data_IF_924427731320
#
_entry.id   IF_924427731320
#
_cell.length_a   1.000
_cell.length_b   1.000
_cell.length_c   1.000
_cell.angle_alpha   90.00
_cell.angle_beta   90.00
_cell.angle_gamma   90.00
#
_symmetry.space_group_name_H-M   'P 1'
#
loop_
_entity.id
_entity.type
_entity.pdbx_description
1 polymer ?
#
# COMPACT_ATOMS: atom_id res chain seq x y z
N UNK A 1 -25.39 31.99 35.95
CA UNK A 1 -23.96 31.65 35.60
C UNK A 1 -24.26 29.78 35.33
N UNK A 2 -24.46 30.21 33.65
CA UNK A 2 -24.84 28.50 33.10
C UNK A 2 -23.44 28.00 32.77
N UNK A 3 -23.39 26.78 32.67
CA UNK A 3 -21.66 25.75 32.73
C UNK A 3 -22.10 25.28 30.57
N UNK A 4 -21.84 26.75 30.20
CA UNK A 4 -21.61 26.50 28.68
C UNK A 4 -19.93 25.88 27.83
N UNK A 5 -19.47 25.33 29.33
CA UNK A 5 -17.77 24.72 29.02
C UNK A 5 -18.16 23.14 28.64
N UNK A 6 -18.89 22.67 28.83
CA UNK A 6 -18.66 21.09 29.20
C UNK A 6 -19.22 20.32 28.11
N UNK A 7 -19.76 20.96 26.96
CA UNK A 7 -20.78 20.28 25.93
C UNK A 7 -19.58 20.26 24.69
N UNK A 8 -18.86 21.69 25.04
CA UNK A 8 -17.99 22.17 23.45
C UNK A 8 -16.75 20.91 23.88
N UNK A 9 -16.02 20.64 25.26
CA UNK A 9 -14.91 19.59 24.84
C UNK A 9 -15.53 18.16 24.59
N UNK A 10 -16.64 18.08 25.11
CA UNK A 10 -17.11 16.50 24.60
C UNK A 10 -17.69 16.25 23.27
N UNK A 11 -17.90 16.77 22.57
CA UNK A 11 -18.07 16.97 21.16
C UNK A 11 -16.46 16.54 20.74
N UNK A 12 -15.38 17.88 20.82
CA UNK A 12 -14.19 17.58 19.87
C UNK A 12 -13.43 16.24 20.67
N UNK A 13 -13.85 15.97 21.38
CA UNK A 13 -12.86 14.74 22.14
C UNK A 13 -13.83 13.02 20.82
N UNK A 14 -15.41 13.65 21.53
CA UNK A 14 -15.96 12.15 20.12
C UNK A 14 -15.55 12.35 18.07
N UNK A 15 -15.43 13.42 18.12
CA UNK A 15 -14.94 13.65 16.76
C UNK A 15 -13.45 13.01 16.81
N UNK A 16 -13.08 13.53 17.84
CA UNK A 16 -11.38 13.06 17.63
C UNK A 16 -10.75 11.63 17.64
N UNK A 17 -11.40 10.85 18.26
CA UNK A 17 -11.60 9.47 18.86
C UNK A 17 -12.43 8.73 17.05
N UNK A 18 -13.60 9.31 16.90
CA UNK A 18 -13.91 8.65 15.44
C UNK A 18 -13.30 8.31 14.42
N UNK A 19 -12.27 10.01 13.97
CA UNK A 19 -11.05 9.57 13.22
C UNK A 19 -9.95 9.04 13.33
N UNK A 20 -9.44 8.69 14.62
CA UNK A 20 -8.59 7.73 14.84
C UNK A 20 -9.12 6.28 14.88
N UNK A 21 -10.64 6.07 14.63
CA UNK A 21 -10.71 4.93 14.61
C UNK A 21 -11.14 4.58 12.76
N UNK A 22 -11.06 5.29 12.09
CA UNK A 22 -11.33 5.66 11.26
C UNK A 22 -9.85 5.36 9.79
N UNK A 23 -8.85 5.45 10.84
CA UNK A 23 -7.62 5.72 9.86
C UNK A 23 -6.74 4.65 11.04
N UNK A 24 -7.25 4.02 11.77
CA UNK A 24 -6.25 3.18 12.80
C UNK A 24 -4.99 3.99 13.41
N UNK A 25 -5.31 4.82 13.82
CA UNK A 25 -4.51 5.85 14.06
C UNK A 25 -2.69 5.98 13.03
N UNK A 26 -2.94 5.84 12.02
CA UNK A 26 -2.06 5.92 11.07
C UNK A 26 -2.41 7.80 10.58
N UNK A 27 -2.80 8.12 10.35
CA UNK A 27 -2.80 9.58 10.44
C UNK A 27 -1.64 9.93 9.72
N UNK A 28 -1.05 11.29 8.86
CA UNK A 28 -0.25 11.62 8.30
C UNK A 28 -0.55 13.46 8.31
N UNK A 29 -0.24 14.53 9.06
CA UNK A 29 -1.37 15.06 8.42
C UNK A 29 -0.72 16.56 7.25
N UNK A 30 -0.05 15.91 6.64
CA UNK A 30 0.60 16.76 5.76
C UNK A 30 0.80 16.35 4.29
N UNK A 31 0.66 14.76 3.92
CA UNK A 31 0.31 14.63 2.07
C UNK A 31 -0.37 15.13 1.21
N UNK A 32 -1.45 15.30 1.62
CA UNK A 32 -2.55 15.61 0.37
C UNK A 32 -2.22 16.99 -0.43
N UNK A 33 -1.37 17.69 0.25
CA UNK A 33 -0.72 18.85 -0.50
C UNK A 33 0.45 18.83 -1.64
N UNK A 34 1.17 17.66 -1.43
CA UNK A 34 2.10 16.98 -2.42
C UNK A 34 1.79 16.30 -3.40
N UNK A 35 0.87 15.58 -3.39
CA UNK A 35 0.57 14.09 -4.28
C UNK A 35 -1.12 13.95 -3.85
N UNK A 36 -1.84 14.13 -5.51
CA UNK A 36 -2.89 13.61 -5.34
C UNK A 36 -3.12 12.70 -5.28
N UNK A 37 -4.57 12.21 -5.50
CA UNK A 37 -5.07 10.78 -5.55
C UNK A 37 -5.20 10.53 -6.99
N UNK A 38 -4.65 11.64 -7.55
CA UNK A 38 -4.54 11.08 -9.47
C UNK A 38 -5.68 10.49 -10.19
N UNK A 39 -5.49 10.49 -11.46
CA UNK A 39 -6.78 9.77 -12.27
C UNK A 39 -6.66 8.51 -12.37
N UNK A 40 -7.87 7.78 -12.45
CA UNK A 40 -8.22 6.20 -12.57
C UNK A 40 -8.57 5.76 -13.59
N UNK A 41 -8.12 5.17 -14.62
CA UNK A 41 -8.20 4.40 -15.57
C UNK A 41 -7.85 3.19 -15.74
N UNK A 42 -7.63 2.30 -14.45
CA UNK A 42 -7.77 0.95 -14.45
C UNK A 42 -9.20 0.17 -14.64
N UNK A 43 -9.70 -0.65 -14.88
CA UNK A 43 -10.88 -0.97 -14.58
C UNK A 43 -11.64 -1.25 -13.09
N UNK A 44 -12.29 -1.14 -12.80
CA UNK A 44 -13.15 -1.22 -11.35
C UNK A 44 -14.37 -1.76 -11.65
N UNK A 45 -14.58 -2.72 -10.41
CA UNK A 45 -15.55 -3.76 -10.23
C UNK A 45 -15.96 -4.06 -9.39
N UNK A 46 -17.65 -3.82 -8.97
CA UNK A 46 -17.86 -3.98 -7.83
C UNK A 46 -18.10 -5.82 -7.49
N UNK A 47 -18.43 -6.80 -8.19
CA UNK A 47 -18.41 -8.26 -8.08
C UNK A 47 -18.35 -8.48 -9.50
N UNK A 48 -17.24 -9.58 -9.63
CA UNK A 48 -16.73 -10.77 -10.36
C UNK A 48 -16.65 -12.04 -9.89
N UNK A 49 -17.04 -12.90 -11.21
CA UNK A 49 -17.01 -14.17 -10.92
C UNK A 49 -15.99 -14.79 -11.11
N UNK A 50 -15.57 -15.67 -11.05
CA UNK A 50 -14.30 -16.50 -11.29
C UNK A 50 -14.12 -16.72 -12.31
N UNK A 51 -15.34 -17.21 -12.93
CA UNK A 51 -14.92 -17.76 -15.03
C UNK A 51 -14.63 -16.31 -15.53
N UNK A 52 -15.61 -14.39 -14.81
CA UNK A 52 -14.87 -13.54 -15.52
C UNK A 52 -13.56 -13.28 -15.19
N UNK A 53 -13.13 -13.71 -14.32
CA UNK A 53 -11.86 -13.13 -13.59
C UNK A 53 -10.83 -13.75 -14.39
N UNK A 54 -10.91 -15.39 -15.08
CA UNK A 54 -9.99 -16.04 -15.51
C UNK A 54 -9.95 -15.30 -17.23
N UNK A 55 -11.37 -15.19 -17.38
CA UNK A 55 -11.32 -14.95 -19.31
C UNK A 55 -10.83 -13.44 -19.72
N UNK A 56 -10.85 -12.63 -18.40
CA UNK A 56 -10.90 -10.97 -18.83
C UNK A 56 -9.55 -10.48 -18.59
N UNK A 57 -8.84 -11.28 -16.87
CA UNK A 57 -8.41 -10.48 -16.58
C UNK A 57 -7.28 -11.51 -16.03
N UNK A 58 -7.15 -12.27 -16.06
CA UNK A 58 -5.67 -13.34 -15.46
C UNK A 58 -4.83 -13.46 -16.61
N UNK A 59 -3.68 -13.17 -16.65
CA UNK A 59 -3.06 -13.22 -17.40
C UNK A 59 -2.67 -12.01 -18.30
N UNK A 60 -3.47 -10.93 -18.44
CA UNK A 60 -3.99 -10.23 -19.41
C UNK A 60 -4.29 -8.64 -18.93
N UNK A 61 -4.77 -8.37 -18.07
CA UNK A 61 -4.80 -6.70 -17.52
C UNK A 61 -5.36 -6.94 -16.09
N UNK A 62 -4.56 -5.52 -15.62
CA UNK A 62 -5.16 -5.27 -14.01
C UNK A 62 -6.67 -4.73 -14.07
N UNK A 63 -7.32 -5.44 -12.79
CA UNK A 63 -8.33 -4.71 -12.64
C UNK A 63 -8.42 -4.66 -10.75
N UNK A 64 -9.28 -3.32 -10.37
CA UNK A 64 -9.67 -3.26 -8.76
C UNK A 64 -11.08 -3.66 -8.46
N UNK A 65 -10.81 -4.65 -7.53
CA UNK A 65 -12.12 -5.48 -7.10
C UNK A 65 -12.53 -5.11 -5.75
N UNK A 66 -14.21 -5.00 -5.78
CA UNK A 66 -14.57 -4.22 -4.43
C UNK A 66 -15.10 -5.21 -3.67
N UNK A 67 -15.21 -5.19 -2.72
CA UNK A 67 -16.14 -6.00 -1.96
C UNK A 67 -15.92 -7.44 -1.96
N UNK A 68 -14.71 -7.83 -2.22
CA UNK A 68 -14.40 -9.37 -2.25
C UNK A 68 -13.82 -9.60 -1.15
N UNK A 69 -13.34 -9.07 0.00
CA UNK A 69 -12.71 -9.21 0.80
C UNK A 69 -13.47 -9.14 2.66
N UNK A 70 -13.45 -9.85 3.15
CA UNK A 70 -14.12 -9.03 4.62
C UNK A 70 -13.41 -9.61 5.57
N UNK A 71 -12.05 -8.15 5.54
CA UNK A 71 -11.22 -8.60 6.35
C UNK A 71 -11.19 -7.62 7.81
N UNK A 72 -12.05 -7.21 8.14
CA UNK A 72 -12.71 -6.66 9.67
C UNK A 72 -11.51 -6.60 10.68
N UNK A 73 -11.71 -8.14 10.58
CA UNK A 73 -10.92 -8.07 11.67
C UNK A 73 -9.43 -7.77 12.18
N UNK A 74 -8.89 -8.69 10.59
CA UNK A 74 -7.44 -8.20 10.39
C UNK A 74 -7.49 -6.92 10.30
N UNK A 75 -8.05 -5.89 9.75
CA UNK A 75 -8.08 -4.28 9.69
C UNK A 75 -7.95 -3.59 11.26
N UNK A 76 -8.53 -4.22 12.21
CA UNK A 76 -8.77 -4.02 13.87
C UNK A 76 -7.20 -4.26 13.99
N UNK A 77 -6.85 -5.51 14.12
CA UNK A 77 -5.77 -5.91 14.58
C UNK A 77 -4.63 -4.74 13.88
N UNK A 78 -4.41 -4.28 12.50
CA UNK A 78 -4.07 -3.47 11.77
C UNK A 78 -3.83 -1.89 12.61
N UNK A 79 -4.23 -1.79 13.28
CA UNK A 79 -4.67 -0.66 13.98
C UNK A 79 -2.91 -0.09 14.49
N UNK A 80 -2.30 1.10 14.59
CA UNK A 80 -1.23 1.47 15.14
C UNK A 80 -0.89 1.12 16.44
N UNK A 81 -2.20 1.36 17.44
CA UNK A 81 -1.86 1.04 18.65
C UNK A 81 -1.61 -0.97 18.74
N UNK A 82 -3.01 -1.35 18.15
CA UNK A 82 -2.78 -2.60 18.29
C UNK A 82 -1.65 -3.12 18.08
N UNK A 83 -1.03 -3.16 16.79
CA UNK A 83 0.26 -3.45 16.17
C UNK A 83 1.27 -3.01 17.08
N UNK A 84 1.62 -1.84 17.52
CA UNK A 84 2.74 -1.42 18.48
C UNK A 84 2.63 -2.56 19.54
N UNK A 85 1.54 -2.14 20.05
CA UNK A 85 1.28 -3.36 22.01
C UNK A 85 1.73 -4.89 21.72
N UNK A 86 1.36 -5.37 20.21
CA UNK A 86 1.92 -6.70 19.91
C UNK A 86 3.31 -7.02 19.56
N UNK A 87 3.77 -6.17 18.91
CA UNK A 87 4.48 -6.71 17.97
C UNK A 87 6.07 -5.23 17.87
N UNK A 88 5.75 -4.26 18.57
CA UNK A 88 6.36 -3.53 18.48
C UNK A 88 7.62 -3.75 19.06
N UNK A 89 8.47 -4.68 19.64
CA UNK A 89 9.59 -5.32 19.75
C UNK A 89 10.06 -6.29 19.44
N UNK A 90 9.21 -6.39 18.43
CA UNK A 90 9.47 -8.11 17.41
C UNK A 90 10.57 -6.87 16.31
N UNK A 91 11.79 -7.82 15.86
CA UNK A 91 12.43 -7.39 14.34
C UNK A 91 11.76 -7.43 13.86
N UNK A 92 11.73 -6.20 12.51
CA UNK A 92 11.30 -6.57 11.34
C UNK A 92 12.43 -6.40 10.20
N UNK A 93 12.41 -7.04 9.61
CA UNK A 93 13.53 -6.81 8.02
C UNK A 93 12.80 -5.32 6.80
N UNK A 94 13.60 -4.06 7.18
CA UNK A 94 13.58 -2.87 6.24
C UNK A 94 14.21 -3.52 5.02
N UNK A 95 13.56 -2.89 3.89
CA UNK A 95 14.39 -2.94 2.43
C UNK A 95 14.89 -1.48 1.91
N UNK A 96 15.56 -0.78 1.42
CA UNK A 96 15.62 -0.03 0.50
C UNK A 96 14.46 0.20 -0.64
N UNK A 97 13.78 1.53 -0.37
CA UNK A 97 12.61 1.64 -1.86
C UNK A 97 12.95 2.33 -2.96
N UNK A 98 14.25 1.50 -3.31
CA UNK A 98 14.78 1.75 -4.95
C UNK A 98 14.33 -0.03 -5.40
N UNK A 99 14.27 -0.12 -6.88
CA UNK A 99 13.62 -1.21 -7.58
C UNK A 99 14.49 -2.37 -7.37
N UNK A 100 15.43 -2.68 -6.44
CA UNK A 100 16.52 -4.20 -6.70
C UNK A 100 16.20 -4.24 -5.35
N UNK A 101 16.10 -3.25 -3.93
CA UNK A 101 15.77 -2.94 -2.57
C UNK A 101 17.63 -3.82 -2.23
N UNK A 102 18.46 -3.04 -2.65
CA UNK A 102 19.69 -3.27 -2.47
C UNK A 102 20.47 -3.82 -1.05
N UNK A 103 19.83 -2.84 -0.09
CA UNK A 103 20.18 -3.31 1.32
C UNK A 103 19.00 -3.36 2.29
N UNK A 104 19.39 -4.17 3.25
CA UNK A 104 18.50 -4.33 4.03
C UNK A 104 18.77 -4.15 5.83
N UNK A 105 17.84 -4.33 6.68
CA UNK A 105 18.43 -3.68 7.97
C UNK A 105 17.28 -4.34 8.92
N UNK A 106 17.76 -5.12 10.11
CA UNK A 106 16.38 -5.16 10.95
C UNK A 106 16.60 -4.24 11.98
N UNK A 107 15.49 -3.78 12.44
CA UNK A 107 15.35 -2.99 14.01
C UNK A 107 14.13 -3.49 14.46
N UNK A 108 14.01 -3.12 15.72
CA UNK A 108 12.52 -3.08 16.27
C UNK A 108 11.04 -2.50 15.64
N UNK A 109 10.27 -3.46 15.43
CA UNK A 109 9.06 -2.95 14.71
C UNK A 109 8.76 -1.36 14.85
N UNK A 110 8.85 -1.55 16.60
CA UNK A 110 8.46 0.64 17.34
C UNK A 110 9.51 1.42 16.76
N UNK A 111 10.67 0.96 16.46
CA UNK A 111 12.06 1.93 15.93
C UNK A 111 11.35 2.44 14.67
N UNK A 112 10.81 1.67 13.79
CA UNK A 112 10.29 1.91 12.39
C UNK A 112 9.52 2.94 12.44
N UNK A 113 8.14 2.63 13.27
CA UNK A 113 7.27 3.25 13.68
C UNK A 113 7.64 4.86 13.77
N UNK A 114 8.22 5.14 14.81
CA UNK A 114 7.92 6.49 15.59
C UNK A 114 9.48 7.12 15.44
N UNK A 115 10.43 6.55 14.60
CA UNK A 115 11.33 7.21 14.06
C UNK A 115 12.19 7.28 13.01
N UNK A 116 11.63 5.95 11.96
CA UNK A 116 12.57 5.80 10.70
C UNK A 116 11.10 6.16 9.72
N UNK A 117 9.71 5.55 10.25
CA UNK A 117 9.26 5.75 8.99
C UNK A 117 8.33 7.61 8.87
N UNK A 118 8.97 8.36 7.96
CA UNK A 118 9.07 9.61 7.74
C UNK A 118 8.41 10.09 6.86
N UNK A 119 7.51 10.94 6.25
CA UNK A 119 7.36 11.81 4.95
C UNK A 119 8.23 11.74 3.93
N UNK A 120 8.65 11.24 2.75
CA UNK A 120 9.26 11.46 1.73
C UNK A 120 9.35 12.65 1.41
N UNK A 121 10.98 13.31 0.95
CA UNK A 121 11.51 14.06 0.41
C UNK A 121 11.67 14.24 -1.10
N UNK A 122 11.42 15.09 -2.14
CA UNK A 122 11.36 15.07 -3.45
C UNK A 122 13.06 14.88 -3.30
N UNK A 123 14.19 15.26 -2.53
CA UNK A 123 15.60 15.30 -2.92
C UNK A 123 15.86 13.91 -2.32
N UNK A 124 15.41 12.84 -1.79
CA UNK A 124 15.83 11.55 -1.38
C UNK A 124 16.20 10.72 -2.34
N UNK A 125 16.89 9.76 -2.49
CA UNK A 125 16.62 8.72 -3.05
C UNK A 125 16.25 7.18 -2.75
N UNK A 126 15.97 6.28 -3.72
CA UNK A 126 15.43 4.92 -2.80
C UNK A 126 16.27 4.34 -2.08
N UNK A 127 17.58 4.75 -2.13
CA UNK A 127 18.46 3.71 -1.56
C UNK A 127 18.42 4.95 0.42
N UNK A 128 18.10 6.05 0.21
CA UNK A 128 18.16 6.87 1.19
C UNK A 128 16.92 6.47 2.29
N UNK A 129 15.75 5.49 1.62
CA UNK A 129 15.02 5.36 2.42
C UNK A 129 14.83 3.87 2.48
N UNK A 130 14.43 3.55 4.09
CA UNK A 130 13.87 2.17 4.50
C UNK A 130 12.53 1.72 4.79
N UNK A 131 11.98 0.86 3.65
CA UNK A 131 10.49 0.43 3.93
C UNK A 131 10.21 -0.85 3.99
N UNK A 132 9.41 -0.61 4.84
CA UNK A 132 8.72 -2.21 5.66
C UNK A 132 7.86 -2.73 4.62
N UNK A 133 8.11 -3.70 3.93
CA UNK A 133 6.99 -4.53 2.90
C UNK A 133 7.83 -6.24 2.87
N UNK A 134 7.31 -7.15 2.78
CA UNK A 134 7.67 -8.41 2.54
C UNK A 134 8.92 -8.74 3.56
N UNK A 135 9.39 -10.00 3.44
CA UNK A 135 10.63 -10.54 4.62
C UNK A 135 9.69 -10.52 5.70
N UNK A 136 8.89 -11.11 5.90
CA UNK A 136 8.03 -11.07 7.30
C UNK A 136 8.07 -12.22 7.86
N UNK A 137 8.35 -12.02 9.37
CA UNK A 137 8.66 -13.37 10.16
C UNK A 137 7.09 -13.93 10.27
N UNK A 138 6.68 -14.87 9.50
CA UNK A 138 5.64 -15.56 9.54
C UNK A 138 5.20 -16.38 11.01
N UNK A 139 6.10 -16.77 11.74
CA UNK A 139 5.61 -17.26 13.00
C UNK A 139 5.91 -16.09 14.06
N UNK A 140 6.51 -15.21 13.65
CA UNK A 140 6.27 -14.29 15.11
C UNK A 140 5.16 -13.68 14.48
N UNK A 141 4.67 -13.51 13.50
CA UNK A 141 3.87 -12.62 13.30
C UNK A 141 2.68 -13.40 13.09
N UNK A 142 2.37 -14.94 13.14
CA UNK A 142 1.03 -15.31 13.17
C UNK A 142 -0.24 -15.03 13.72
N UNK A 143 -0.18 -14.60 14.91
CA UNK A 143 -1.21 -14.23 15.48
C UNK A 143 -2.31 -13.16 14.25
N UNK A 144 -1.58 -12.06 13.46
CA UNK A 144 -2.23 -11.66 12.66
C UNK A 144 -2.36 -12.17 11.29
N UNK A 145 -1.69 -12.87 10.76
CA UNK A 145 -1.77 -13.38 9.39
C UNK A 145 -2.55 -14.51 9.46
N UNK A 146 -2.85 -15.64 10.44
CA UNK A 146 -4.12 -16.35 10.70
C UNK A 146 -5.62 -15.81 10.19
N UNK A 147 -5.81 -14.26 10.75
CA UNK A 147 -6.45 -13.80 10.51
C UNK A 147 -6.88 -12.98 9.21
N UNK A 148 -5.97 -12.97 8.03
CA UNK A 148 -6.06 -11.85 6.77
C UNK A 148 -6.96 -13.32 5.42
N UNK A 149 -7.83 -13.25 5.22
CA UNK A 149 -8.54 -13.66 4.31
C UNK A 149 -8.23 -12.97 2.49
N UNK A 150 -7.36 -13.67 1.70
CA UNK A 150 -6.69 -13.83 0.70
C UNK A 150 -8.04 -13.38 -0.27
N UNK A 151 -8.24 -12.35 -1.47
CA UNK A 151 -8.97 -12.34 -2.53
C UNK A 151 -9.41 -13.90 -3.02
N UNK A 152 -10.19 -14.53 -3.23
CA UNK A 152 -10.99 -15.48 -3.95
C UNK A 152 -10.50 -16.60 -4.98
N UNK A 153 -9.69 -15.31 -6.14
CA UNK A 153 -9.69 -15.87 -7.50
C UNK A 153 -8.14 -16.26 -7.54
N UNK A 154 -8.22 -17.37 -7.62
CA UNK A 154 -6.54 -18.04 -7.30
C UNK A 154 -6.04 -18.83 -9.29
N UNK A 155 -5.06 -18.93 -8.88
CA UNK A 155 -4.46 -19.24 -10.79
C UNK A 155 -4.66 -20.36 -11.13
N UNK A 156 -4.81 -21.06 -11.63
CA UNK A 156 -4.65 -22.78 -11.55
C UNK A 156 -3.09 -22.96 -11.70
N UNK A 157 -2.72 -23.75 -9.99
CA UNK A 157 -1.34 -24.44 -9.91
C UNK A 157 -0.69 -23.68 -8.91
N UNK A 158 -1.39 -22.06 -8.78
CA UNK A 158 -0.44 -21.26 -7.91
C UNK A 158 -0.97 -21.78 -6.63
N UNK A 159 -0.43 -20.88 -5.55
CA UNK A 159 -0.44 -20.78 -4.00
C UNK A 159 -0.19 -19.38 -3.74
N UNK A 160 -1.09 -18.68 -3.41
CA UNK A 160 -1.24 -17.50 -2.35
C UNK A 160 0.35 -17.67 -1.33
N UNK A 161 1.56 -16.19 -1.45
CA UNK A 161 2.34 -15.85 -0.66
C UNK A 161 2.22 -14.90 -0.13
N UNK A 162 2.06 -13.90 1.15
CA UNK A 162 1.65 -13.00 1.74
C UNK A 162 3.12 -12.17 1.54
N UNK A 163 2.54 -10.75 1.78
CA UNK A 163 3.82 -9.45 2.10
C UNK A 163 2.53 -8.63 2.50
N UNK A 164 3.08 -8.53 4.02
CA UNK A 164 2.49 -7.13 4.74
C UNK A 164 4.00 -6.21 4.53
N UNK A 165 2.92 -5.06 4.70
CA UNK A 165 3.82 -3.69 4.72
C UNK A 165 3.02 -2.48 5.29
N UNK A 166 3.58 -1.88 5.51
CA UNK A 166 3.17 -0.46 6.05
C UNK A 166 4.37 0.66 5.68
N UNK A 167 3.60 2.08 5.31
CA UNK A 167 5.02 2.89 4.54
C UNK A 167 4.44 4.18 4.70
N UNK A 168 5.36 5.15 5.23
CA UNK A 168 5.21 6.81 4.99
C UNK A 168 4.70 7.20 3.73
N UNK A 169 3.83 8.62 4.38
CA UNK A 169 3.16 8.91 3.42
C UNK A 169 4.55 9.58 2.00
N UNK A 170 4.31 9.68 0.47
CA UNK A 170 4.99 10.07 -0.38
C UNK A 170 5.91 9.28 -0.59
N UNK A 171 6.16 7.63 0.22
CA UNK A 171 6.91 6.80 0.04
C UNK A 171 6.42 5.50 -0.78
N UNK A 172 7.05 5.29 -2.03
CA UNK A 172 6.66 4.00 -2.80
C UNK A 172 7.94 3.28 -3.27
N UNK A 173 7.70 1.82 -4.29
CA UNK A 173 8.59 1.03 -4.65
C UNK A 173 8.70 1.91 -6.09
N UNK A 174 10.13 2.52 -7.02
CA UNK A 174 9.50 2.44 -8.27
C UNK A 174 9.60 1.61 -9.32
N UNK A 175 9.43 1.74 -10.55
CA UNK A 175 9.06 0.28 -11.43
C UNK A 175 9.73 -0.55 -10.99
N UNK A 176 9.11 -1.86 -10.78
CA UNK A 176 9.53 -3.01 -11.24
C UNK A 176 8.56 -4.65 -11.74
N UNK A 177 8.72 -5.21 -11.89
CA UNK A 177 7.98 -6.26 -12.67
C UNK A 177 8.35 -7.75 -11.50
N UNK A 178 7.47 -8.62 -11.33
CA UNK A 178 6.86 -9.71 -10.67
C UNK A 178 6.39 -10.93 -11.44
N UNK A 179 5.67 -12.05 -10.75
CA UNK A 179 4.52 -12.64 -10.69
C UNK A 179 3.29 -12.29 -10.58
N UNK A 180 2.53 -12.41 -10.99
CA UNK A 180 1.01 -11.94 -10.62
C UNK A 180 0.40 -11.55 -8.93
N UNK A 181 0.01 -11.28 -8.70
CA UNK A 181 -1.01 -10.92 -7.30
C UNK A 181 -1.60 -10.22 -7.30
N UNK A 182 -2.04 -9.73 -6.05
CA UNK A 182 -3.03 -8.90 -5.26
C UNK A 182 -2.49 -8.01 -4.72
N UNK A 183 -3.02 -6.59 -4.62
CA UNK A 183 -2.66 -6.33 -3.19
C UNK A 183 -3.87 -5.11 -2.54
N UNK A 184 -4.07 -5.20 -1.54
CA UNK A 184 -5.04 -4.37 -0.60
C UNK A 184 -5.01 -3.52 0.27
N UNK A 185 -5.79 -2.12 0.14
CA UNK A 185 -5.35 -1.04 1.40
C UNK A 185 -5.68 -1.47 2.34
N UNK A 186 -5.52 -1.45 3.69
CA UNK A 186 -6.05 -1.67 4.85
C UNK A 186 -5.95 -0.51 5.69
N UNK A 187 -5.08 0.45 5.53
CA UNK A 187 -5.41 2.25 5.89
C UNK A 187 -4.61 2.89 5.03
N UNK A 188 -5.28 3.78 5.06
CA UNK A 188 -4.29 5.08 3.64
C UNK A 188 -4.96 4.97 2.73
N UNK A 189 -4.07 5.23 1.68
CA UNK A 189 -4.01 4.88 0.22
C UNK A 189 -2.76 5.29 -0.50
N UNK A 190 -3.23 4.19 -1.62
CA UNK A 190 -1.96 3.81 -1.93
C UNK A 190 -2.12 3.99 -3.63
N UNK A 191 -1.53 4.43 -4.48
CA UNK A 191 -1.38 4.84 -6.00
C UNK A 191 -0.24 4.20 -6.52
N UNK A 192 -1.09 3.51 -7.51
CA UNK A 192 -0.72 2.18 -8.69
C UNK A 192 0.15 2.72 -10.11
N UNK A 193 1.10 2.78 -10.67
CA UNK A 193 1.39 3.10 -11.61
C UNK A 193 1.72 1.62 -12.39
N UNK A 194 0.78 1.54 -14.20
CA UNK A 194 0.97 -0.12 -14.20
C UNK A 194 1.77 0.43 -15.96
N UNK A 195 1.99 -0.73 -16.32
CA UNK A 195 2.57 -0.84 -17.71
C UNK A 195 2.55 -2.14 -18.49
N UNK A 196 2.18 -2.73 -19.22
CA UNK A 196 2.38 -3.76 -20.05
C UNK A 196 3.56 -4.12 -20.10
N UNK A 197 3.71 -5.34 -20.44
CA UNK A 197 4.97 -6.17 -20.01
C UNK A 197 5.91 -5.68 -21.78
N UNK A 198 5.23 -4.93 -22.70
CA UNK A 198 6.17 -4.70 -23.76
C UNK A 198 6.06 -3.71 -24.05
N UNK A 199 6.21 -2.69 -22.58
CA UNK A 199 6.17 -1.24 -22.75
C UNK A 199 6.57 -1.03 -21.53
N UNK A 200 8.54 -0.80 -21.50
CA UNK A 200 9.01 -0.54 -20.28
C UNK A 200 9.22 0.80 -19.97
N UNK A 201 8.63 0.96 -18.90
CA UNK A 201 8.62 2.87 -18.52
C UNK A 201 9.32 3.18 -18.76
N UNK A 202 9.93 4.74 -18.52
CA UNK A 202 11.27 5.84 -18.94
C UNK A 202 11.47 5.84 -17.11
N UNK A 203 12.45 5.54 -16.11
CA UNK A 203 12.55 5.92 -14.93
C UNK A 203 13.83 4.95 -14.65
N UNK A 204 14.45 6.00 -12.69
CA UNK A 204 15.82 5.49 -12.82
C UNK A 204 15.52 4.75 -11.18
N UNK A 205 16.46 3.68 -11.64
CA UNK A 205 15.81 2.11 -10.31
C UNK A 205 16.47 2.93 -8.63
N UNK A 206 17.04 4.21 -8.64
CA UNK A 206 17.29 4.65 -7.15
C UNK A 206 16.51 6.24 -7.30
N UNK A 207 15.65 6.63 -8.49
CA UNK A 207 14.94 7.68 -8.00
C UNK A 207 13.75 7.08 -7.32
N UNK A 208 13.17 8.14 -6.17
CA UNK A 208 11.86 7.71 -5.73
C UNK A 208 11.11 7.78 -6.55
N UNK A 209 9.73 6.98 -6.52
CA UNK A 209 8.53 7.49 -7.19
C UNK A 209 8.04 8.54 -6.98
N UNK A 210 8.57 9.12 -5.80
CA UNK A 210 7.55 10.86 -5.71
C UNK A 210 8.84 11.49 -6.59
N UNK A 211 9.79 11.47 -6.98
CA UNK A 211 10.21 12.23 -7.68
C UNK A 211 10.42 11.77 -9.08
N UNK A 212 10.04 10.47 -9.49
CA UNK A 212 9.63 10.56 -10.98
C UNK A 212 7.96 11.21 -10.93
N UNK A 213 7.11 11.47 -9.97
CA UNK A 213 6.06 12.18 -10.58
C UNK A 213 6.30 13.25 -10.51
N UNK A 214 7.24 13.45 -10.46
CA UNK A 214 7.79 15.52 -10.81
C UNK A 214 8.31 15.63 -11.43
N UNK A 215 9.47 14.50 -11.78
CA UNK A 215 10.62 15.04 -13.09
C UNK A 215 10.21 14.47 -14.26
N UNK A 216 8.97 13.40 -14.03
CA UNK A 216 9.08 12.34 -15.78
C UNK A 216 7.53 12.73 -15.98
N UNK A 217 6.77 11.83 -14.81
CA UNK A 217 5.27 12.00 -15.11
C UNK A 217 4.76 12.94 -15.72
N UNK A 218 4.94 14.76 -15.27
CA UNK A 218 3.84 15.28 -16.06
C UNK A 218 4.47 15.94 -17.80
N UNK A 219 5.60 15.14 -18.05
CA UNK A 219 6.28 15.31 -19.60
C UNK A 219 5.95 14.14 -20.06
N UNK A 220 5.01 13.16 -19.55
CA UNK A 220 4.96 11.95 -20.34
C UNK A 220 4.03 12.84 -21.79
N UNK A 221 3.55 12.07 -22.88
CA UNK A 221 2.91 12.05 -23.79
C UNK A 221 2.17 11.05 -23.04
N UNK A 222 0.38 11.68 -24.02
CA UNK A 222 -0.97 10.52 -23.66
C UNK A 222 -0.54 9.50 -24.07
N UNK A 223 0.07 9.13 -25.08
CA UNK A 223 0.56 7.63 -25.49
C UNK A 223 1.33 6.93 -24.55
N UNK A 224 1.93 7.45 -23.47
CA UNK A 224 3.43 6.93 -22.60
C UNK A 224 2.89 7.08 -21.24
N UNK A 225 2.11 7.51 -21.18
CA UNK A 225 1.05 7.76 -19.57
C UNK A 225 0.65 6.15 -19.22
N UNK A 226 1.63 5.73 -17.84
CA UNK A 226 0.38 4.31 -17.38
C UNK A 226 -0.95 4.13 -17.01
N UNK A 227 -1.00 3.05 -17.13
CA UNK A 227 -2.67 2.91 -16.80
C UNK A 227 -1.89 2.80 -14.45
N UNK A 228 -3.23 4.23 -14.15
CA UNK A 228 -2.93 4.38 -12.29
C UNK A 228 -4.26 4.46 -11.90
N UNK A 229 -4.47 3.89 -10.92
CA UNK A 229 -5.42 4.53 -9.97
C UNK A 229 -4.97 4.49 -8.76
N UNK A 230 -5.57 5.14 -7.38
CA UNK A 230 -5.21 5.34 -6.12
C UNK A 230 -6.44 4.21 -5.44
N UNK A 231 -6.02 3.18 -4.78
CA UNK A 231 -6.81 2.23 -4.29
C UNK A 231 -6.84 2.42 -2.88
N UNK A 232 -8.00 2.56 -2.36
CA UNK A 232 -8.64 2.59 -0.90
C UNK A 232 -8.84 1.28 0.01
N UNK A 233 -9.01 1.36 1.48
CA UNK A 233 -9.37 0.35 2.10
C UNK A 233 -10.90 -0.15 1.70
N UNK A 234 -10.52 -1.07 1.22
CA UNK A 234 -11.59 -2.51 0.28
C UNK A 234 -11.60 -2.49 -0.50
N UNK A 235 -10.58 -2.01 -1.60
CA UNK A 235 -10.32 -2.26 -2.58
C UNK A 235 -9.03 -2.90 -2.75
N UNK A 236 -9.43 -4.10 -3.78
CA UNK A 236 -8.09 -5.16 -4.07
C UNK A 236 -7.85 -4.58 -5.66
N UNK A 237 -6.44 -4.73 -6.16
CA UNK A 237 -6.09 -4.38 -7.01
C UNK A 237 -5.19 -5.71 -7.35
N UNK A 238 -5.75 -6.32 -8.82
CA UNK A 238 -5.08 -7.55 -9.55
C UNK A 238 -4.33 -6.93 -10.25
N UNK A 239 -3.05 -7.20 -10.21
CA UNK A 239 -1.89 -6.87 -11.54
C UNK A 239 -1.30 -8.23 -12.16
N UNK A 240 -1.23 -8.56 -13.40
CA UNK A 240 -0.92 -9.64 -13.83
C UNK A 240 0.35 -10.27 -13.75
N UNK A 241 1.32 -11.03 -14.35
CA UNK A 241 2.70 -11.43 -14.46
C UNK A 241 3.31 -10.74 -15.31
N UNK A 242 4.65 -10.20 -14.58
CA UNK A 242 5.29 -9.28 -15.70
C UNK A 242 5.04 -7.94 -15.77
N UNK A 243 3.74 -7.30 -15.46
CA UNK A 243 3.32 -6.28 -15.74
C UNK A 243 4.45 -5.08 -14.74
N UNK A 244 4.95 -4.26 -15.39
CA UNK A 244 5.27 -3.18 -14.79
C UNK A 244 5.01 -2.20 -14.15
N UNK A 245 5.45 -2.42 -12.37
CA UNK A 245 4.30 -1.30 -11.82
C UNK A 245 5.03 -0.54 -10.65
N UNK A 246 4.75 0.53 -9.97
CA UNK A 246 5.15 1.46 -9.32
C UNK A 246 3.97 1.91 -8.25
N UNK A 247 4.55 1.94 -6.93
CA UNK A 247 3.34 2.49 -6.38
C UNK A 247 4.03 3.93 -5.50
N UNK A 248 3.13 4.62 -5.09
CA UNK A 248 3.35 5.59 -4.04
C UNK A 248 1.74 6.05 -3.59
N UNK A 249 2.54 5.69 -1.87
CA UNK A 249 1.65 6.01 -0.92
C UNK A 249 1.09 7.26 -0.53
N UNK A 250 -0.06 7.71 -0.74
CA UNK A 250 -0.62 8.92 -0.52
C UNK A 250 -0.45 9.61 1.12
N UNK A 251 -0.92 8.33 1.87
CA UNK A 251 -1.02 8.57 3.12
C UNK A 251 0.24 7.36 3.33
N UNK A 252 0.25 7.83 4.80
CA UNK A 252 0.92 6.32 5.46
C UNK A 252 -0.02 5.74 5.61
N UNK A 253 0.22 4.24 4.73
CA UNK A 253 -0.45 3.42 4.33
C UNK A 253 -0.04 1.94 5.19
N UNK A 254 -1.25 0.82 5.34
CA UNK A 254 -0.88 -0.19 5.96
C UNK A 254 -1.96 -1.34 4.79
N UNK A 255 -1.12 -2.13 4.22
CA UNK A 255 -1.19 -2.73 3.21
C UNK A 255 -0.73 -4.30 2.86
N UNK A 256 -1.23 -5.34 1.92
CA UNK A 256 -0.64 -6.65 2.15
C UNK A 256 -1.20 -6.98 0.90
N UNK A 257 -0.08 -7.85 0.23
CA UNK A 257 0.03 -7.86 -1.01
C UNK A 257 -0.34 -9.94 -0.76
N UNK A 258 -1.04 -10.20 -1.85
CA UNK A 258 -0.77 -11.98 -2.01
C UNK A 258 -0.11 -12.19 -3.60
N UNK A 259 1.00 -12.80 -3.63
CA UNK A 259 1.87 -13.48 -4.79
C UNK A 259 1.22 -14.53 -4.83
N UNK A 260 0.89 -14.74 -6.24
CA UNK A 260 0.32 -15.82 -7.25
C UNK A 260 1.64 -16.28 -7.60
N UNK A 261 2.43 -17.89 -7.35
CA UNK A 261 3.32 -18.30 -7.34
C UNK A 261 3.30 -19.91 -7.29
#
# INVERSE_FOLDING_TARGET
MEPRGLLALTVLAAASAGELEADGGWKTDHSEQMVGKGPCNVEVRDSLTYSEFVHRYAYSKPVIIRGITQNEQFRALCSKQSLLQEFGNRLVRLSTANTYSYQKVDVPFKEYVEHMMKPQSLDSLGSDTFYFFGDNNFTEWDSLFRTYVQPPYQLPGTTGAYSFGIAGAGTGVPFHWHGAGYSEVIYGRKRWFLYPPEKTPEFHPNKTTLSWMFDTYPYLTEVDKPMECTIHPGEVLYFPDRWWHATLNIDTSVFISTFLG
#
